data_IF_689602625144
#
_entry.id   IF_689602625144
#
_cell.length_a   1.000
_cell.length_b   1.000
_cell.length_c   1.000
_cell.angle_alpha   90.00
_cell.angle_beta   90.00
_cell.angle_gamma   90.00
#
_symmetry.space_group_name_H-M   'P 1'
#
loop_
_entity.id
_entity.type
_entity.pdbx_description
1 polymer ?
#
# COMPACT_ATOMS: atom_id res chain seq x y z
N UNK A 1 -23.68 -11.59 23.68
CA UNK A 1 -23.26 -11.98 22.80
C UNK A 1 -22.07 -12.56 23.30
N UNK A 2 -20.68 -13.38 23.03
CA UNK A 2 -19.37 -13.40 23.44
C UNK A 2 -18.95 -12.49 22.06
N UNK A 3 -17.65 -11.48 22.44
CA UNK A 3 -17.48 -10.92 21.74
C UNK A 3 -16.00 -11.03 21.17
N UNK A 4 -15.59 -10.74 20.12
CA UNK A 4 -14.70 -11.28 19.16
C UNK A 4 -13.10 -11.15 19.69
N UNK A 5 -12.48 -12.19 19.77
CA UNK A 5 -11.56 -12.38 20.27
C UNK A 5 -9.98 -12.32 19.59
N UNK A 6 -10.24 -12.08 18.39
CA UNK A 6 -9.60 -11.05 17.12
C UNK A 6 -10.41 -10.12 16.03
N UNK A 7 -9.09 -9.62 15.63
CA UNK A 7 -10.10 -8.70 14.62
C UNK A 7 -9.57 -8.74 12.83
N UNK A 8 -9.77 -8.73 11.89
CA UNK A 8 -9.19 -9.39 10.57
C UNK A 8 -9.79 -7.94 10.09
N UNK A 9 -8.59 -7.30 9.38
CA UNK A 9 -8.45 -6.64 8.56
C UNK A 9 -8.03 -6.96 7.18
N UNK A 10 -8.94 -7.53 5.90
CA UNK A 10 -8.08 -7.83 4.82
C UNK A 10 -8.72 -6.70 3.63
N UNK A 11 -7.76 -6.46 2.87
CA UNK A 11 -7.43 -5.85 1.84
C UNK A 11 -6.76 -6.36 0.53
N UNK A 12 -7.86 -6.53 -0.81
CA UNK A 12 -8.08 -7.30 -1.22
C UNK A 12 -8.16 -5.83 -2.84
N UNK A 13 -6.56 -5.90 -2.94
CA UNK A 13 -6.33 -4.98 -4.62
C UNK A 13 -6.61 -5.89 -5.64
N UNK A 14 -6.35 -4.73 -6.92
CA UNK A 14 -6.03 -5.26 -8.47
C UNK A 14 -5.45 -6.35 -8.64
N UNK A 15 -4.38 -6.91 -7.72
CA UNK A 15 -3.00 -7.80 -8.09
C UNK A 15 -2.86 -8.19 -6.61
N UNK A 16 -3.03 -7.78 -5.47
CA UNK A 16 -2.53 -8.27 -4.26
C UNK A 16 -3.53 -8.43 -2.93
N UNK A 17 -3.67 -9.69 -2.61
CA UNK A 17 -4.12 -9.48 -1.59
C UNK A 17 -2.99 -9.60 -0.03
N UNK A 18 -3.91 -8.65 1.18
CA UNK A 18 -3.23 -8.54 2.42
C UNK A 18 -4.41 -8.91 3.45
N UNK A 19 -3.69 -9.50 4.63
CA UNK A 19 -4.58 -9.92 6.00
C UNK A 19 -3.55 -9.83 6.81
N UNK A 20 -4.18 -8.76 7.54
CA UNK A 20 -3.97 -8.54 8.87
C UNK A 20 -4.61 -9.11 10.32
N UNK A 21 -4.33 -9.54 10.75
CA UNK A 21 -5.36 -10.50 12.55
C UNK A 21 -4.07 -9.90 13.45
N UNK A 22 -4.82 -8.89 14.38
CA UNK A 22 -5.02 -7.85 15.81
C UNK A 22 -5.77 -8.50 16.97
N UNK A 23 -5.06 -9.00 17.85
CA UNK A 23 -5.55 -9.17 19.33
C UNK A 23 -5.80 -7.89 19.99
N UNK A 24 -6.82 -8.08 21.25
CA UNK A 24 -7.20 -7.50 21.86
C UNK A 24 -6.17 -6.12 22.20
N UNK A 25 -4.68 -6.34 22.57
CA UNK A 25 -3.92 -5.08 22.33
C UNK A 25 -2.90 -5.05 21.34
N UNK A 26 -3.86 -4.87 20.30
CA UNK A 26 -3.37 -4.28 18.64
C UNK A 26 -1.93 -5.31 18.40
N UNK A 27 -1.90 -6.35 18.73
CA UNK A 27 -0.34 -6.96 18.43
C UNK A 27 -1.20 -7.86 17.34
N UNK A 28 0.02 -7.83 16.46
CA UNK A 28 -0.21 -8.59 14.90
C UNK A 28 0.36 -10.03 15.33
N UNK A 29 -0.76 -10.87 15.15
CA UNK A 29 -1.11 -12.12 15.73
C UNK A 29 -0.20 -13.03 13.90
N UNK A 30 -1.27 -12.24 12.92
CA UNK A 30 -0.75 -12.75 11.73
C UNK A 30 -0.72 -12.05 10.62
N UNK A 31 -0.26 -12.15 9.66
CA UNK A 31 -0.31 -11.45 8.31
C UNK A 31 0.22 -12.14 7.22
N UNK A 32 -0.27 -11.75 6.07
CA UNK A 32 0.40 -11.92 4.94
C UNK A 32 0.51 -10.98 3.70
N UNK A 33 0.78 -11.14 2.84
CA UNK A 33 0.82 -10.46 1.81
C UNK A 33 0.71 -11.26 0.61
N UNK A 34 0.39 -11.17 -0.55
CA UNK A 34 0.50 -12.64 -1.42
C UNK A 34 0.12 -12.05 -2.93
N UNK A 35 -0.05 -12.21 -4.02
CA UNK A 35 -0.37 -12.27 -5.26
C UNK A 35 -1.78 -13.49 -5.16
N UNK A 36 -2.80 -12.61 -5.48
CA UNK A 36 -3.86 -14.02 -5.88
C UNK A 36 -3.83 -14.21 -7.06
N UNK A 37 -3.53 -13.58 -8.44
CA UNK A 37 -3.69 -14.08 -9.46
C UNK A 37 -5.19 -14.82 -10.00
N UNK A 38 -5.72 -13.60 -9.77
CA UNK A 38 -7.23 -13.51 -9.79
C UNK A 38 -8.23 -14.73 -9.20
N UNK A 39 -7.22 -15.55 -8.15
CA UNK A 39 -8.25 -16.08 -7.25
C UNK A 39 -8.36 -16.00 -6.17
N UNK A 40 -9.10 -14.80 -5.78
CA UNK A 40 -9.36 -14.05 -4.60
C UNK A 40 -10.21 -15.30 -3.59
N UNK A 41 -10.55 -15.62 -3.44
CA UNK A 41 -11.97 -16.79 -2.79
C UNK A 41 -10.76 -17.77 -1.87
N UNK A 42 -9.50 -18.52 -3.29
CA UNK A 42 -8.83 -19.53 -3.24
C UNK A 42 -8.04 -19.26 -1.70
N UNK A 43 -7.70 -17.58 -1.79
CA UNK A 43 -6.53 -17.13 -1.68
C UNK A 43 -7.28 -16.87 0.16
N UNK A 44 -7.88 -16.20 0.46
CA UNK A 44 -8.71 -15.80 1.30
C UNK A 44 -9.38 -16.88 2.37
N UNK A 45 -9.33 -18.03 1.68
CA UNK A 45 -10.15 -19.28 2.35
C UNK A 45 -8.46 -19.77 2.95
N UNK A 46 -8.02 -19.93 2.17
CA UNK A 46 -6.16 -20.31 2.31
C UNK A 46 -5.52 -19.53 3.59
N UNK A 47 -5.55 -18.79 4.05
CA UNK A 47 -5.68 -17.38 5.14
C UNK A 47 -6.75 -17.92 6.30
N UNK A 48 -7.95 -18.11 5.64
CA UNK A 48 -8.60 -18.49 7.32
C UNK A 48 -8.31 -20.01 7.32
N UNK A 49 -7.66 -20.77 6.55
CA UNK A 49 -7.28 -22.15 7.46
C UNK A 49 -5.79 -21.73 8.02
N UNK A 50 -4.96 -21.10 7.80
CA UNK A 50 -3.68 -20.69 7.74
C UNK A 50 -4.37 -20.13 9.46
N UNK A 51 -4.45 -19.18 9.49
CA UNK A 51 -5.25 -18.49 10.90
C UNK A 51 -5.90 -19.41 12.28
N UNK A 52 -6.47 -20.69 11.41
CA UNK A 52 -7.57 -21.55 12.38
C UNK A 52 -6.57 -22.56 12.51
N UNK A 53 -5.45 -23.01 12.37
CA UNK A 53 -4.61 -23.79 12.55
C UNK A 53 -3.35 -23.12 13.45
N UNK A 54 -3.22 -21.79 13.57
CA UNK A 54 -2.35 -20.91 14.20
C UNK A 54 -3.37 -20.67 16.20
N UNK A 55 -4.34 -19.63 15.58
CA UNK A 55 -5.44 -19.51 16.44
C UNK A 55 -6.14 -20.20 17.26
N UNK A 56 -6.65 -21.82 16.58
CA UNK A 56 -8.08 -21.94 16.70
C UNK A 56 -8.99 -21.72 16.05
N UNK A 57 -10.35 -22.33 16.45
CA UNK A 57 -11.90 -21.95 15.96
C UNK A 57 -11.67 -20.54 17.02
N UNK A 58 -11.13 -19.50 16.66
CA UNK A 58 -11.91 -18.26 17.59
C UNK A 58 -12.76 -17.10 16.86
N UNK A 59 -13.51 -16.88 17.79
CA UNK A 59 -14.22 -15.87 17.37
C UNK A 59 -13.50 -14.47 16.99
N UNK A 60 -14.18 -13.75 15.92
CA UNK A 60 -13.78 -12.86 14.90
C UNK A 60 -14.22 -11.52 14.60
N UNK A 61 -13.79 -10.59 14.46
CA UNK A 61 -14.61 -9.49 14.02
C UNK A 61 -13.86 -9.29 12.47
N UNK A 62 -14.20 -8.67 11.47
CA UNK A 62 -13.74 -8.78 10.04
C UNK A 62 -14.56 -7.67 9.09
N UNK A 63 -13.42 -6.58 8.95
CA UNK A 63 -13.17 -5.35 8.17
C UNK A 63 -12.78 -5.57 6.44
N UNK A 64 -13.40 -5.81 5.95
CA UNK A 64 -12.70 -5.64 4.16
C UNK A 64 -12.50 -3.96 3.50
N UNK A 65 -11.51 -4.22 2.79
CA UNK A 65 -11.45 -3.03 1.51
C UNK A 65 -10.29 -3.33 0.48
N UNK A 66 -9.97 -2.57 -0.43
CA UNK A 66 -9.14 -2.63 -1.94
C UNK A 66 -10.00 -2.32 -2.66
N UNK A 67 -9.35 -1.86 -3.68
CA UNK A 67 -10.03 -1.73 -5.02
C UNK A 67 -11.04 -2.90 -5.53
N UNK A 68 -10.95 -4.32 -5.55
CA UNK A 68 -11.87 -5.12 -5.71
C UNK A 68 -12.73 -5.93 -4.76
N UNK A 69 -12.25 -5.23 -3.83
CA UNK A 69 -12.67 -5.92 -1.76
C UNK A 69 -14.16 -6.31 -1.67
N UNK A 70 -14.99 -5.02 -2.82
CA UNK A 70 -16.46 -5.10 -1.91
C UNK A 70 -16.92 -6.09 -2.16
N UNK A 71 -16.76 -6.82 -3.56
CA UNK A 71 -17.49 -8.49 -3.70
C UNK A 71 -17.03 -9.44 -2.54
N UNK A 72 -15.90 -9.23 -2.22
CA UNK A 72 -15.07 -10.31 -1.21
C UNK A 72 -16.09 -9.49 0.82
N UNK A 73 -16.16 -8.37 0.84
CA UNK A 73 -17.20 -7.91 1.89
C UNK A 73 -18.70 -8.61 1.82
N UNK A 74 -18.92 -8.27 0.77
CA UNK A 74 -20.54 -9.25 0.45
C UNK A 74 -20.56 -10.21 0.89
N UNK A 75 -19.20 -11.49 0.18
CA UNK A 75 -19.49 -12.52 0.48
C UNK A 75 -19.69 -12.91 1.49
N UNK A 76 -18.56 -12.25 2.59
CA UNK A 76 -18.12 -12.84 3.90
C UNK A 76 -19.31 -11.68 4.83
N UNK A 77 -20.35 -11.08 4.23
CA UNK A 77 -20.96 -10.25 5.07
C UNK A 77 -20.25 -9.26 6.56
N UNK A 78 -19.05 -8.55 5.61
CA UNK A 78 -18.24 -8.05 6.32
C UNK A 78 -18.71 -7.14 6.29
N UNK A 79 -18.04 -5.59 7.12
CA UNK A 79 -18.13 -4.07 6.73
C UNK A 79 -16.91 -3.57 5.36
N UNK A 80 -17.57 -2.81 4.88
CA UNK A 80 -16.56 -3.03 3.83
C UNK A 80 -15.96 -1.54 3.94
N UNK A 81 -14.20 -0.55 3.91
CA UNK A 81 -14.51 0.47 4.20
C UNK A 81 -13.64 1.02 2.84
N UNK A 82 -13.55 2.33 2.52
CA UNK A 82 -12.48 2.62 1.26
C UNK A 82 -11.17 2.22 2.15
N UNK A 83 -10.27 2.25 1.14
CA UNK A 83 -8.59 1.78 1.02
C UNK A 83 -8.13 3.07 1.89
N UNK A 84 -8.51 4.24 1.16
CA UNK A 84 -7.88 5.71 1.89
C UNK A 84 -8.65 5.62 3.30
N UNK A 85 -9.64 5.35 3.78
CA UNK A 85 -10.43 5.63 5.47
C UNK A 85 -9.64 4.73 6.05
N UNK A 86 -8.96 3.18 5.21
CA UNK A 86 -8.81 2.32 6.18
C UNK A 86 -7.42 2.88 6.57
N UNK A 87 -6.46 3.34 5.84
CA UNK A 87 -5.33 3.95 6.09
C UNK A 87 -5.47 5.33 6.73
N UNK A 88 -6.39 5.77 6.60
CA UNK A 88 -6.54 7.12 7.72
C UNK A 88 -6.67 6.51 9.35
N UNK A 89 -7.86 5.64 9.12
CA UNK A 89 -7.75 4.97 10.67
C UNK A 89 -6.80 4.07 11.19
N UNK A 90 -5.89 3.38 10.19
CA UNK A 90 -4.03 2.94 10.64
C UNK A 90 -3.51 4.23 10.97
N UNK A 91 -3.28 5.10 10.48
CA UNK A 91 -2.01 6.24 10.82
C UNK A 91 -2.58 7.39 12.23
N UNK A 92 -3.72 7.14 12.47
CA UNK A 92 -4.59 7.89 13.91
C UNK A 92 -4.83 6.97 14.77
N UNK A 93 -4.47 5.76 14.82
CA UNK A 93 -4.14 4.60 15.80
C UNK A 93 -3.06 4.54 16.06
N UNK A 94 -2.03 4.30 15.08
CA UNK A 94 -0.69 3.79 15.35
C UNK A 94 0.49 4.94 15.26
N UNK A 95 -0.46 6.37 14.21
CA UNK A 95 0.97 7.10 14.07
C UNK A 95 0.01 8.41 14.45
N UNK A 96 -0.55 8.85 15.13
CA UNK A 96 -1.46 10.24 16.03
C UNK A 96 -1.10 11.87 15.32
N UNK A 97 0.91 11.71 15.11
CA UNK A 97 1.70 12.66 14.83
C UNK A 97 1.72 12.90 13.74
N UNK A 98 1.15 11.79 12.58
CA UNK A 98 1.59 11.76 11.00
C UNK A 98 0.49 12.88 10.46
N UNK A 99 1.06 14.25 9.91
CA UNK A 99 0.47 14.83 8.86
C UNK A 99 -0.25 14.28 7.69
N UNK A 100 0.33 13.65 6.78
CA UNK A 100 0.19 13.11 5.20
C UNK A 100 0.31 11.63 5.74
N UNK A 101 -0.38 10.76 4.82
CA UNK A 101 0.22 10.02 4.30
C UNK A 101 0.27 10.08 2.43
N UNK A 102 1.00 8.83 2.00
CA UNK A 102 1.62 8.71 0.68
C UNK A 102 1.80 7.27 0.55
N UNK A 103 0.57 6.98 -0.37
CA UNK A 103 0.13 5.32 -0.58
C UNK A 103 0.67 5.53 -1.89
N UNK A 104 1.65 4.91 -2.63
CA UNK A 104 2.01 4.00 -3.78
C UNK A 104 1.37 2.92 -4.02
N UNK A 105 0.60 2.25 -4.94
CA UNK A 105 -0.06 1.20 -5.08
C UNK A 105 0.59 0.26 -6.11
N UNK A 106 0.12 -0.67 -6.88
CA UNK A 106 0.13 -1.52 -7.82
C UNK A 106 -0.09 -0.37 -8.90
N UNK A 107 -1.84 0.06 -8.82
CA UNK A 107 -2.22 0.75 -10.43
C UNK A 107 -2.30 1.98 -10.19
N UNK A 108 -2.23 2.25 -8.55
CA UNK A 108 -2.69 3.63 -8.37
C UNK A 108 -1.88 4.41 -6.96
N UNK A 109 -1.45 5.99 -7.22
CA UNK A 109 -0.62 6.67 -5.95
C UNK A 109 -2.19 7.25 -5.42
N UNK A 110 -1.92 7.69 -4.02
CA UNK A 110 -2.78 8.60 -3.35
C UNK A 110 -2.12 9.26 -2.29
N UNK A 111 -2.49 10.49 -2.03
CA UNK A 111 -2.03 11.57 -0.82
C UNK A 111 -3.51 11.71 0.26
N UNK A 112 -3.11 11.13 1.37
CA UNK A 112 -3.99 12.01 2.25
C UNK A 112 -3.10 13.00 2.63
N UNK A 113 -4.15 13.93 2.77
CA UNK A 113 -3.72 15.46 4.36
C UNK A 113 -4.38 15.26 5.63
N UNK A 114 -3.72 14.76 6.42
CA UNK A 114 -4.41 14.68 7.99
C UNK A 114 -4.52 16.20 8.35
N UNK A 115 -5.92 16.84 8.71
CA UNK A 115 -5.61 17.97 9.28
C UNK A 115 -5.70 17.66 10.86
N UNK A 116 -5.75 18.46 11.66
CA UNK A 116 -5.56 18.49 12.99
C UNK A 116 -6.88 18.73 13.63
N UNK A 117 -8.00 19.06 12.79
CA UNK A 117 -9.61 19.13 13.59
C UNK A 117 -9.75 17.62 13.30
N UNK A 118 -8.96 16.67 12.92
CA UNK A 118 -9.80 15.40 12.36
C UNK A 118 -10.56 15.02 10.96
N UNK A 119 -9.91 16.34 9.92
CA UNK A 119 -10.55 15.88 8.81
C UNK A 119 -9.30 15.26 7.76
N UNK A 120 -10.03 14.79 6.63
CA UNK A 120 -8.61 14.49 5.76
C UNK A 120 -8.91 15.07 4.48
N UNK A 121 -8.01 14.97 3.62
CA UNK A 121 -8.40 15.76 2.38
C UNK A 121 -7.59 14.72 1.46
N UNK A 122 -7.97 14.15 0.30
CA UNK A 122 -8.11 12.61 -0.51
C UNK A 122 -7.49 13.56 -1.73
N UNK A 123 -6.33 12.79 -2.22
CA UNK A 123 -5.92 13.17 -3.60
C UNK A 123 -5.49 11.65 -4.59
N UNK A 124 -5.81 11.70 -5.56
CA UNK A 124 -5.44 10.24 -6.07
C UNK A 124 -5.37 10.84 -7.23
N UNK A 125 -4.27 9.82 -8.02
CA UNK A 125 -3.76 9.84 -9.58
C UNK A 125 -5.17 9.17 -10.51
N UNK A 126 -5.51 9.56 -11.36
CA UNK A 126 -6.80 8.95 -11.93
C UNK A 126 -6.10 7.87 -13.01
N UNK A 127 -6.62 8.08 -14.26
CA UNK A 127 -6.13 6.41 -14.87
C UNK A 127 -5.21 6.19 -15.56
N UNK A 128 -3.81 6.78 -14.78
CA UNK A 128 -2.39 7.00 -15.22
C UNK A 128 -1.72 6.00 -14.30
N UNK A 129 -1.36 5.26 -15.27
CA UNK A 129 0.03 4.04 -14.70
C UNK A 129 1.22 4.78 -14.19
N UNK A 130 1.63 6.07 -14.55
CA UNK A 130 2.43 6.81 -14.10
C UNK A 130 2.59 7.04 -12.72
N UNK A 131 3.88 7.01 -12.10
CA UNK A 131 4.07 7.45 -10.77
C UNK A 131 3.31 5.65 -9.44
N UNK A 132 3.38 4.61 -10.43
CA UNK A 132 2.49 3.76 -9.45
C UNK A 132 3.47 2.57 -9.95
N UNK A 133 3.68 1.07 -8.53
CA UNK A 133 4.08 -0.14 -9.36
C UNK A 133 4.16 -0.81 -10.09
N UNK A 134 3.38 -0.95 -11.33
CA UNK A 134 3.08 -1.03 -12.50
C UNK A 134 4.14 -0.15 -13.55
N UNK A 135 4.10 1.16 -12.99
CA UNK A 135 4.78 1.75 -13.66
C UNK A 135 6.30 1.01 -13.36
N UNK A 136 6.59 1.16 -12.17
CA UNK A 136 8.10 0.52 -11.82
C UNK A 136 8.40 -0.69 -12.48
N UNK A 137 7.32 -2.03 -12.64
CA UNK A 137 7.71 -2.46 -13.16
C UNK A 137 7.95 -2.77 -15.28
N UNK A 138 7.31 -1.80 -15.10
CA UNK A 138 7.43 -1.87 -17.03
C UNK A 138 8.90 -0.93 -16.86
N UNK A 139 9.13 -0.56 -16.43
CA UNK A 139 10.51 0.85 -16.70
C UNK A 139 11.67 -0.08 -16.09
N UNK A 140 11.59 -1.66 -15.12
CA UNK A 140 12.63 -2.25 -14.43
C UNK A 140 12.68 -3.30 -16.06
N UNK A 141 11.43 -3.61 -16.44
CA UNK A 141 11.75 -4.61 -17.81
C UNK A 141 11.93 -3.78 -18.75
N UNK A 142 11.91 -2.86 -18.99
CA UNK A 142 12.92 -1.57 -20.19
C UNK A 142 14.33 -1.79 -20.25
N UNK A 143 14.78 -1.94 -18.75
CA UNK A 143 16.26 -1.46 -18.73
C UNK A 143 16.53 -3.28 -18.41
N UNK A 144 15.98 -4.18 -18.66
CA UNK A 144 16.12 -5.84 -18.67
C UNK A 144 16.94 -6.21 -17.08
N UNK A 145 16.25 -5.63 -16.17
CA UNK A 145 16.61 -6.21 -14.59
C UNK A 145 15.25 -6.38 -14.21
N UNK A 146 15.55 -6.75 -12.74
CA UNK A 146 14.20 -6.63 -11.57
C UNK A 146 13.87 -5.45 -11.17
N UNK A 147 12.88 -5.31 -10.32
CA UNK A 147 12.78 -4.22 -9.47
C UNK A 147 14.10 -4.23 -8.21
N UNK A 148 14.52 -5.33 -7.78
CA UNK A 148 15.34 -5.08 -6.84
C UNK A 148 16.44 -4.81 -7.27
N UNK A 149 17.09 -5.18 -8.47
CA UNK A 149 18.23 -4.63 -8.86
C UNK A 149 18.38 -3.37 -9.41
N UNK A 150 16.77 -2.73 -10.05
CA UNK A 150 17.03 -1.19 -10.45
C UNK A 150 16.89 -0.31 -9.08
N UNK A 151 16.12 -1.09 -8.02
CA UNK A 151 16.59 -0.73 -6.75
C UNK A 151 17.81 -0.13 -6.23
N UNK A 152 18.72 -1.26 -6.34
CA UNK A 152 20.06 -1.33 -5.97
C UNK A 152 21.15 -0.33 -6.86
N UNK A 153 21.03 -0.35 -7.92
CA UNK A 153 21.59 0.79 -9.32
C UNK A 153 21.11 1.79 -8.69
N UNK A 154 19.57 2.22 -8.66
CA UNK A 154 19.59 3.82 -8.20
C UNK A 154 20.22 4.67 -6.85
N UNK A 155 20.68 3.36 -5.54
CA UNK A 155 21.46 3.42 -4.71
C UNK A 155 22.45 4.57 -4.90
N UNK A 156 23.22 3.52 -5.87
CA UNK A 156 24.61 3.88 -6.57
C UNK A 156 25.06 5.13 -7.77
N UNK A 157 23.00 5.64 -7.83
CA UNK A 157 23.60 6.84 -8.82
C UNK A 157 24.04 8.44 -8.48
N UNK A 158 24.79 9.34 -9.44
CA UNK A 158 25.28 10.39 -8.74
C UNK A 158 25.09 11.23 -9.76
N UNK A 159 24.00 10.97 -10.71
CA UNK A 159 23.38 11.82 -11.13
C UNK A 159 21.55 11.77 -11.57
N UNK A 160 21.48 12.89 -11.43
CA UNK A 160 19.70 12.64 -12.37
C UNK A 160 19.51 13.21 -13.29
N UNK A 161 18.97 12.38 -14.31
CA UNK A 161 18.67 13.33 -15.81
C UNK A 161 16.95 13.48 -16.10
N UNK A 162 16.73 14.59 -16.11
CA UNK A 162 15.40 15.15 -16.76
C UNK A 162 14.74 14.09 -17.37
N UNK A 163 13.57 13.95 -17.12
CA UNK A 163 12.92 12.90 -17.72
C UNK A 163 10.98 13.21 -17.74
N UNK A 164 10.32 13.42 -18.05
CA UNK A 164 8.47 12.89 -18.62
C UNK A 164 8.14 12.49 -17.39
N UNK A 165 7.75 13.64 -16.13
CA UNK A 165 6.86 12.78 -14.89
C UNK A 165 5.40 12.91 -15.20
N UNK A 166 4.91 13.49 -15.56
CA UNK A 166 3.68 13.45 -15.75
C UNK A 166 2.89 12.00 -16.37
N UNK A 167 3.65 11.44 -17.83
CA UNK A 167 2.87 10.40 -18.57
C UNK A 167 3.73 9.47 -18.73
N UNK A 168 3.37 8.29 -18.55
CA UNK A 168 4.29 7.19 -18.19
C UNK A 168 4.48 6.67 -20.04
N UNK A 169 4.23 7.14 -20.92
CA UNK A 169 4.26 7.02 -22.38
C UNK A 169 6.07 7.68 -22.50
N UNK A 170 5.68 9.31 -22.14
CA UNK A 170 6.95 9.96 -22.08
C UNK A 170 8.08 9.32 -21.74
N UNK A 171 7.78 9.21 -20.54
CA UNK A 171 8.89 8.31 -19.54
C UNK A 171 9.55 7.29 -19.98
N UNK A 172 8.62 6.72 -20.90
CA UNK A 172 9.63 5.51 -21.09
C UNK A 172 10.32 5.96 -22.55
N UNK A 173 10.08 6.74 -23.42
CA UNK A 173 10.52 7.28 -24.01
C UNK A 173 12.03 7.91 -24.19
N UNK A 174 12.07 8.94 -22.77
CA UNK A 174 12.82 9.50 -22.31
C UNK A 174 14.02 8.44 -21.90
N UNK A 175 13.49 7.58 -21.28
CA UNK A 175 14.50 6.17 -20.83
C UNK A 175 15.10 5.57 -21.73
N UNK A 176 14.54 5.40 -22.82
CA UNK A 176 15.21 4.63 -24.39
C UNK A 176 15.84 5.93 -24.63
N UNK A 177 15.82 6.93 -24.58
CA UNK A 177 16.89 7.79 -25.16
C UNK A 177 18.40 7.90 -24.32
N UNK A 178 18.37 7.78 -23.42
CA UNK A 178 18.89 8.00 -22.07
C UNK A 178 19.78 6.53 -22.36
N UNK A 179 19.49 5.39 -22.70
CA UNK A 179 19.60 4.24 -22.73
C UNK A 179 20.62 4.06 -23.93
N UNK A 180 20.11 4.79 -25.23
CA UNK A 180 20.30 4.69 -26.19
C UNK A 180 21.83 5.35 -26.46
N UNK A 181 22.15 6.34 -25.32
CA UNK A 181 23.39 7.45 -25.28
C UNK A 181 24.17 6.85 -24.61
N UNK A 182 24.39 5.20 -24.09
CA UNK A 182 24.73 4.60 -22.99
C UNK A 182 25.01 5.45 -21.90
N UNK A 183 24.37 6.66 -21.35
CA UNK A 183 24.26 6.64 -20.19
C UNK A 183 24.52 5.95 -18.47
N UNK A 184 24.91 5.87 -17.38
CA UNK A 184 25.17 4.89 -16.26
C UNK A 184 23.51 4.41 -16.41
N UNK A 185 23.10 3.11 -16.17
CA UNK A 185 22.51 2.65 -15.50
C UNK A 185 21.62 2.98 -14.30
N UNK A 186 23.04 2.70 -13.20
CA UNK A 186 22.49 3.80 -12.00
C UNK A 186 21.67 5.24 -12.02
N UNK A 187 22.16 5.91 -12.90
CA UNK A 187 21.92 7.18 -13.23
C UNK A 187 20.40 6.98 -13.55
N UNK A 188 20.65 5.84 -14.49
CA UNK A 188 18.69 5.48 -15.43
C UNK A 188 17.67 5.61 -14.49
N UNK A 189 18.25 4.29 -13.55
CA UNK A 189 17.40 3.81 -12.35
C UNK A 189 16.21 4.94 -11.47
N UNK A 190 17.80 5.94 -10.84
CA UNK A 190 17.69 6.55 -9.86
C UNK A 190 16.47 8.12 -10.33
N UNK A 191 17.05 8.52 -11.58
CA UNK A 191 15.90 9.11 -12.13
C UNK A 191 14.60 8.64 -13.09
N UNK A 192 14.43 7.47 -12.95
CA UNK A 192 13.03 7.04 -13.01
C UNK A 192 12.05 6.69 -11.62
N UNK A 193 12.98 6.60 -9.97
CA UNK A 193 12.64 6.57 -8.92
C UNK A 193 12.22 8.37 -8.55
N UNK A 194 13.00 9.32 -8.83
CA UNK A 194 12.91 10.60 -9.36
C UNK A 194 11.73 11.26 -9.69
N UNK A 195 11.69 10.47 -11.02
CA UNK A 195 10.26 10.75 -11.46
C UNK A 195 9.11 10.89 -11.20
N UNK A 196 9.12 9.28 -10.40
CA UNK A 196 7.98 8.90 -9.57
C UNK A 196 7.65 9.98 -8.25
N UNK A 197 8.85 10.49 -7.70
CA UNK A 197 8.68 11.09 -6.32
C UNK A 197 8.03 12.42 -6.92
N UNK A 198 8.63 12.84 -7.96
CA UNK A 198 8.32 14.18 -9.06
C UNK A 198 6.24 14.33 -9.22
N UNK A 199 6.40 13.12 -9.89
CA UNK A 199 4.67 13.26 -10.28
C UNK A 199 3.77 13.25 -8.94
N UNK A 200 4.44 12.28 -7.52
CA UNK A 200 3.32 12.24 -6.74
C UNK A 200 3.22 13.49 -6.10
N UNK A 201 4.47 14.27 -5.64
CA UNK A 201 4.30 15.22 -5.09
C UNK A 201 3.91 16.36 -6.01
N UNK A 202 4.15 16.78 -7.51
CA UNK A 202 3.59 17.69 -7.85
C UNK A 202 1.87 17.80 -8.67
N UNK A 203 1.71 16.51 -8.84
CA UNK A 203 0.48 16.19 -9.31
C UNK A 203 -1.06 15.59 -7.95
N UNK A 204 -0.32 14.95 -6.93
CA UNK A 204 -1.42 15.20 -6.03
C UNK A 204 -1.78 16.01 -4.81
N UNK A 205 -0.23 16.87 -4.86
CA UNK A 205 -0.43 18.20 -3.53
C UNK A 205 -1.44 18.97 -4.30
N UNK A 206 -1.83 19.36 -5.52
CA UNK A 206 -2.38 20.65 -5.98
C UNK A 206 -2.48 22.07 -5.02
N UNK A 207 -1.28 22.43 -5.03
CA UNK A 207 -1.06 23.24 -4.00
C UNK A 207 -0.63 23.50 -2.51
N UNK A 208 -1.16 22.25 -2.12
CA UNK A 208 -1.10 22.13 -1.03
C UNK A 208 0.35 21.45 -0.23
N UNK A 209 1.20 22.28 0.86
CA UNK A 209 2.05 21.85 1.03
C UNK A 209 2.11 20.50 2.11
N UNK A 210 3.39 19.70 1.56
CA UNK A 210 3.59 18.28 2.50
C UNK A 210 3.99 19.15 4.50
N UNK A 211 3.82 18.74 5.50
CA UNK A 211 3.60 18.63 6.37
C UNK A 211 4.63 17.25 6.98
N UNK A 212 5.69 17.59 7.58
CA UNK A 212 6.43 16.26 8.40
C UNK A 212 5.70 16.00 9.69
N UNK A 213 5.84 14.34 10.42
CA UNK A 213 5.87 13.32 9.72
C UNK A 213 5.23 13.28 8.73
N UNK A 214 5.49 12.33 7.42
CA UNK A 214 4.79 11.71 6.68
C UNK A 214 4.82 10.41 6.90
N UNK A 215 3.62 9.32 6.80
CA UNK A 215 3.56 7.94 6.34
C UNK A 215 3.30 7.68 5.58
N UNK A 216 4.44 6.62 5.47
CA UNK A 216 5.13 6.40 3.85
C UNK A 216 4.09 4.82 3.53
N UNK A 217 3.10 4.25 2.71
CA UNK A 217 2.15 3.46 2.71
C UNK A 217 2.79 2.53 1.09
N UNK A 218 2.35 1.28 0.97
CA UNK A 218 1.52 0.36 -0.06
C UNK A 218 3.48 -0.24 -0.31
N UNK A 219 3.51 -1.21 -1.60
CA UNK A 219 4.39 -2.09 -1.68
C UNK A 219 6.06 -1.30 -2.09
N UNK A 220 5.67 -0.53 -3.40
CA UNK A 220 7.21 -0.10 -3.64
C UNK A 220 7.77 0.52 -2.54
N UNK A 221 6.90 1.71 -1.77
CA UNK A 221 7.89 2.44 -0.46
C UNK A 221 8.28 1.66 0.42
N UNK A 222 7.69 0.68 0.53
CA UNK A 222 8.05 -1.00 1.67
C UNK A 222 9.58 -0.94 1.15
N UNK A 223 9.53 -1.39 0.17
CA UNK A 223 10.87 -2.82 -0.42
C UNK A 223 11.38 -2.06 -1.24
N UNK A 224 11.26 -0.51 -1.52
CA UNK A 224 12.49 0.00 -2.68
C UNK A 224 13.04 1.46 -1.88
N UNK A 225 14.10 1.41 -1.06
CA UNK A 225 14.57 2.34 -0.16
C UNK A 225 15.28 3.16 -1.21
N UNK A 226 15.52 2.92 -2.36
CA UNK A 226 15.95 4.44 -3.54
C UNK A 226 14.57 4.88 -4.12
N UNK A 227 13.53 5.11 -3.93
CA UNK A 227 12.02 5.31 -4.15
C UNK A 227 12.00 6.21 -2.70
N UNK A 228 12.08 5.74 -1.49
CA UNK A 228 12.25 6.58 -0.69
C UNK A 228 12.94 7.35 -0.43
N UNK A 229 14.43 7.30 -1.14
CA UNK A 229 15.49 8.20 -0.91
C UNK A 229 14.92 9.61 -2.14
N UNK A 230 14.59 9.34 -3.35
CA UNK A 230 13.76 10.09 -4.06
C UNK A 230 13.02 11.05 -3.71
N UNK A 231 12.17 10.50 -2.91
CA UNK A 231 10.93 11.96 -1.65
C UNK A 231 11.76 12.42 -1.26
N UNK A 232 12.69 11.71 -0.59
CA UNK A 232 13.63 12.95 0.74
C UNK A 232 14.07 14.00 -0.27
N UNK A 233 15.15 13.60 -1.29
CA UNK A 233 15.39 14.71 -2.13
C UNK A 233 14.79 15.27 -2.91
N UNK A 234 13.68 15.42 -3.38
CA UNK A 234 12.63 15.75 -4.15
C UNK A 234 12.24 16.85 -3.51
N UNK A 235 11.67 16.09 -1.98
CA UNK A 235 10.68 17.19 -1.19
C UNK A 235 11.47 17.97 -0.42
N UNK A 236 13.08 18.12 -0.01
CA UNK A 236 13.56 18.20 0.44
C UNK A 236 13.81 18.59 1.95
N UNK A 237 13.41 16.76 1.98
CA UNK A 237 13.26 16.24 3.88
C UNK A 237 13.83 15.41 4.34
N UNK A 238 14.38 15.23 5.47
CA UNK A 238 15.27 14.36 6.08
C UNK A 238 14.30 12.99 5.86
N UNK A 239 15.12 11.74 6.22
CA UNK A 239 14.70 10.13 6.24
C UNK A 239 13.67 10.43 7.44
N UNK A 240 14.15 10.90 8.27
CA UNK A 240 13.68 11.23 9.74
C UNK A 240 11.69 11.79 9.65
N UNK A 241 11.66 12.66 8.51
CA UNK A 241 10.48 13.45 8.58
C UNK A 241 9.29 12.06 7.81
N UNK A 242 9.98 11.11 7.43
CA UNK A 242 9.14 9.67 7.14
C UNK A 242 9.09 8.42 8.06
N UNK A 243 7.83 8.52 8.17
CA UNK A 243 7.29 7.59 9.04
C UNK A 243 7.37 5.93 8.08
N UNK A 244 8.20 5.11 8.58
CA UNK A 244 8.26 4.19 7.37
C UNK A 244 7.78 2.62 8.69
N UNK A 245 6.88 2.07 8.45
CA UNK A 245 6.40 1.25 9.53
C UNK A 245 7.23 -0.08 8.76
N UNK A 246 7.71 -1.21 9.47
CA UNK A 246 7.77 -2.66 9.03
C UNK A 246 6.43 -3.03 8.42
N UNK A 247 5.37 -3.05 8.54
CA UNK A 247 4.21 -3.14 7.85
C UNK A 247 3.30 -2.08 7.03
N UNK A 248 4.39 -1.18 6.58
CA UNK A 248 4.06 -0.46 5.48
C UNK A 248 3.02 -0.66 4.34
N UNK A 249 3.32 -2.03 3.43
CA UNK A 249 2.55 -2.73 2.95
C UNK A 249 1.22 -3.41 3.34
N UNK A 250 1.51 -3.32 4.36
CA UNK A 250 0.06 -3.89 5.26
C UNK A 250 -1.38 -2.51 5.81
N UNK A 251 -1.04 -1.43 5.77
CA UNK A 251 -1.45 -0.33 6.45
C UNK A 251 -2.68 -0.36 6.03
N UNK A 252 -3.28 -0.23 4.72
CA UNK A 252 -4.78 -0.83 4.60
C UNK A 252 -5.62 -1.87 5.33
N UNK A 253 -5.04 -2.67 5.29
CA UNK A 253 -5.51 -4.25 6.33
C UNK A 253 -5.32 -4.04 8.00
N UNK A 254 -4.35 -3.76 8.08
CA UNK A 254 -4.47 -3.45 9.38
C UNK A 254 -5.18 -1.42 10.12
N UNK A 255 -5.29 -1.07 9.00
CA UNK A 255 -6.60 -0.14 9.38
C UNK A 255 -8.28 -0.76 9.17
N UNK A 256 -8.22 -1.61 8.84
CA UNK A 256 -9.64 -2.56 8.52
C UNK A 256 -9.44 -3.11 9.96
N UNK A 257 -8.27 -3.95 10.19
CA UNK A 257 -8.12 -4.58 11.28
C UNK A 257 -8.70 -3.65 12.60
N UNK A 258 -8.56 -2.20 13.07
CA UNK A 258 -8.63 -1.62 13.75
C UNK A 258 -10.01 -1.55 13.96
N UNK A 259 -10.85 -1.26 12.53
CA UNK A 259 -12.00 -0.85 11.98
C UNK A 259 -12.72 -1.92 12.82
N UNK A 260 -12.49 -3.19 12.66
CA UNK A 260 -13.01 -4.37 12.82
C UNK A 260 -13.18 -4.38 14.34
N UNK A 261 -12.49 -4.19 14.80
CA UNK A 261 -11.75 -4.19 16.76
C UNK A 261 -13.62 -3.26 16.77
N UNK A 262 -13.33 -2.47 16.36
CA UNK A 262 -14.64 -1.45 16.71
C UNK A 262 -15.98 -1.89 16.59
N UNK A 263 -16.21 -3.36 15.79
CA UNK A 263 -17.56 -3.76 15.84
C UNK A 263 -17.71 -5.00 16.50
N UNK A 264 -16.38 -5.69 17.17
CA UNK A 264 -15.91 -6.79 17.51
C UNK A 264 -17.28 -7.36 18.73
N UNK A 265 -18.64 -6.73 18.75
CA UNK A 265 -19.48 -7.29 19.77
C UNK A 265 -21.16 -7.29 18.89
N UNK A 266 -20.40 -6.73 17.60
CA UNK A 266 -21.76 -6.57 17.04
C UNK A 266 -21.72 -7.59 15.77
N UNK A 267 -20.23 -7.60 15.19
CA UNK A 267 -20.27 -8.47 13.86
C UNK A 267 -19.20 -9.85 14.01
N UNK A 268 -19.50 -10.72 14.68
CA UNK A 268 -18.83 -11.82 15.10
C UNK A 268 -19.11 -13.17 14.12
N UNK A 269 -17.87 -13.69 14.25
CA UNK A 269 -18.58 -15.18 13.12
C UNK A 269 -16.76 -15.98 13.62
N UNK A 270 -17.38 -17.20 13.65
CA UNK A 270 -16.07 -18.29 13.31
C UNK A 270 -15.29 -17.75 12.18
N UNK A 271 -14.01 -18.84 12.03
CA UNK A 271 -13.65 -19.12 10.83
C UNK A 271 -13.78 -19.95 9.99
N UNK A 272 -14.94 -21.05 10.40
CA UNK A 272 -15.53 -21.61 9.63
C UNK A 272 -16.41 -21.14 8.80
N UNK A 273 -17.39 -20.66 9.86
CA UNK A 273 -18.44 -19.45 9.30
C UNK A 273 -17.70 -19.11 7.96
N UNK A 274 -16.70 -18.06 8.31
CA UNK A 274 -16.17 -16.88 7.15
C UNK A 274 -15.75 -17.68 5.88
N UNK A 275 -14.76 -19.09 5.94
CA UNK A 275 -14.90 -20.39 4.86
C UNK A 275 -15.83 -20.41 4.24
N UNK A 276 -17.10 -20.79 4.79
CA UNK A 276 -18.20 -21.81 4.62
C UNK A 276 -18.66 -20.44 3.22
N UNK A 277 -18.31 -19.06 3.78
CA UNK A 277 -18.95 -18.29 2.62
C UNK A 277 -18.96 -17.70 1.50
N UNK A 278 -17.41 -18.36 1.29
CA UNK A 278 -16.40 -18.13 0.09
C UNK A 278 -16.73 -18.85 -0.67
N UNK A 279 -17.66 -19.85 -0.60
CA UNK A 279 -18.05 -21.26 -1.59
C UNK A 279 -16.60 -21.69 -2.36
N UNK A 280 -15.71 -21.90 -1.45
CA UNK A 280 -14.16 -22.14 -2.20
C UNK A 280 -15.03 -23.80 -2.21
N UNK A 281 -14.79 -24.80 -2.92
CA UNK A 281 -15.14 -26.34 -2.63
C UNK A 281 -13.28 -27.09 -2.67
#
# INVERSE_FOLDING_TARGET
MEKAKYSIGLDVGSTTAKIAVIDENNHIVYSKYERHNARVNELVSRYFKEIGEQLGNASVSICVTGSVGMATAEQLKAEFVQEVVAGTIYARNAHPEAKALIDIGGEDAKVVFIKDNGGMELRMNGNCAGGTGAFIDQMSVLMGVDNQKMNELAMKATHIYPMAARCGVFAKTDIQNLMSRNLPEEDIAASIFHSIAVQTVVTLSHGMTFEAPILLCGGPLTFLPALRKAFCNYMKLSPEDFIVSENSNLIPALGCAYRAKTLAEKNVSSLDELKARLNVD
#
